data_IF_511631369277
#
_entry.id   IF_511631369277
#
_cell.length_a   1.000
_cell.length_b   1.000
_cell.length_c   1.000
_cell.angle_alpha   90.00
_cell.angle_beta   90.00
_cell.angle_gamma   90.00
#
_symmetry.space_group_name_H-M   'P 1'
#
loop_
_entity.id
_entity.type
_entity.pdbx_description
1 polymer ?
#
# COMPACT_ATOMS: atom_id res chain seq x y z
N UNK A 1 2.11 -33.33 77.99
CA UNK A 1 2.44 -33.28 76.77
C UNK A 1 1.69 -32.28 75.55
N UNK A 2 2.69 -31.15 74.99
CA UNK A 2 2.36 -30.73 74.37
C UNK A 2 2.07 -31.10 72.93
N UNK A 3 0.77 -31.07 72.57
CA UNK A 3 0.90 -30.93 70.66
C UNK A 3 0.71 -29.82 70.46
N UNK A 4 2.22 -29.76 70.05
CA UNK A 4 2.42 -28.46 68.43
C UNK A 4 1.52 -29.02 67.63
N UNK A 5 0.27 -28.10 67.37
CA UNK A 5 -0.26 -28.18 66.54
C UNK A 5 0.38 -27.87 64.65
N UNK A 6 -0.05 -28.91 63.65
CA UNK A 6 1.02 -28.56 62.71
C UNK A 6 0.10 -27.50 61.67
N UNK A 7 0.99 -26.10 61.40
CA UNK A 7 0.11 -25.29 60.61
C UNK A 7 0.56 -25.74 59.53
N UNK A 8 -0.23 -25.83 57.90
CA UNK A 8 0.37 -25.86 56.52
C UNK A 8 -0.81 -24.96 55.93
N UNK A 9 0.16 -24.63 55.03
CA UNK A 9 -0.06 -23.28 53.69
C UNK A 9 -0.02 -23.63 52.79
N UNK A 10 -0.26 -23.04 51.34
CA UNK A 10 -0.20 -23.77 50.29
C UNK A 10 -0.33 -22.44 49.26
N UNK A 11 0.67 -22.38 48.52
CA UNK A 11 0.54 -21.45 47.20
C UNK A 11 0.59 -22.43 45.87
N UNK A 12 -0.38 -21.92 45.38
CA UNK A 12 -0.82 -22.07 43.69
C UNK A 12 0.14 -21.32 43.02
N UNK A 13 0.68 -22.02 42.24
CA UNK A 13 1.54 -21.01 40.93
C UNK A 13 1.11 -21.61 39.85
N UNK A 14 0.88 -20.32 38.77
CA UNK A 14 0.38 -20.65 37.29
C UNK A 14 1.13 -20.27 36.56
N UNK A 15 1.98 -21.25 35.68
CA UNK A 15 2.83 -20.62 34.42
C UNK A 15 1.68 -20.40 32.96
N UNK A 16 2.03 -19.30 32.55
CA UNK A 16 1.03 -19.52 30.92
C UNK A 16 2.31 -19.21 30.30
N UNK A 17 1.83 -19.44 28.98
CA UNK A 17 2.73 -19.60 27.48
C UNK A 17 2.56 -17.47 27.55
N UNK A 18 3.97 -17.75 27.19
CA UNK A 18 4.39 -16.34 26.33
C UNK A 18 3.77 -15.41 25.43
N UNK A 19 2.62 -14.63 25.61
CA UNK A 19 2.29 -14.99 24.00
C UNK A 19 3.45 -13.95 22.85
N UNK A 20 2.58 -14.59 21.53
CA UNK A 20 3.67 -14.33 20.01
C UNK A 20 2.38 -13.81 19.58
N UNK A 21 3.06 -12.05 18.25
CA UNK A 21 2.25 -11.57 17.52
C UNK A 21 3.41 -11.35 16.93
N UNK A 22 2.19 -11.25 15.34
CA UNK A 22 3.08 -11.49 14.55
C UNK A 22 2.38 -10.49 13.08
N UNK A 23 2.40 -9.27 13.10
CA UNK A 23 1.77 -8.16 12.34
C UNK A 23 1.54 -8.58 10.49
N UNK A 24 2.46 -9.34 10.32
CA UNK A 24 2.37 -9.71 8.72
C UNK A 24 3.61 -8.94 8.05
N UNK A 25 3.56 -9.79 6.74
CA UNK A 25 5.01 -8.91 5.97
C UNK A 25 3.91 -7.32 5.52
N UNK A 26 4.82 -6.84 5.11
CA UNK A 26 4.99 -5.10 4.42
C UNK A 26 3.90 -5.55 3.05
N UNK A 27 3.48 -4.33 3.23
CA UNK A 27 2.24 -4.47 1.81
C UNK A 27 2.46 -3.02 1.15
N UNK A 28 2.37 -3.26 -0.35
CA UNK A 28 2.04 -2.01 -1.33
C UNK A 28 0.77 -2.38 -2.42
N UNK A 29 0.27 -0.77 -1.83
CA UNK A 29 -1.01 -0.69 -3.22
C UNK A 29 -0.67 0.98 -3.63
N UNK A 30 -0.37 0.47 -5.02
CA UNK A 30 -0.54 1.23 -6.52
C UNK A 30 -1.79 1.82 -6.95
N UNK A 31 -2.12 2.86 -6.41
CA UNK A 31 -3.35 3.77 -7.03
C UNK A 31 -3.97 4.82 -6.33
N UNK A 32 -5.24 5.12 -6.52
CA UNK A 32 -6.05 6.66 -5.88
C UNK A 32 -6.77 6.39 -4.52
N UNK A 33 -7.04 4.66 -4.11
CA UNK A 33 -7.90 4.51 -2.93
C UNK A 33 -7.28 3.18 -2.02
N UNK A 34 -6.42 3.29 -1.57
CA UNK A 34 -5.60 2.46 -1.29
C UNK A 34 -6.23 1.98 0.08
N UNK A 35 -6.58 0.57 0.02
CA UNK A 35 -7.02 -0.53 1.38
C UNK A 35 -6.53 -1.74 1.76
N UNK A 36 -6.02 -1.67 2.67
CA UNK A 36 -4.87 -2.93 2.93
C UNK A 36 -5.70 -4.26 4.47
N UNK A 37 -6.06 -5.35 3.19
CA UNK A 37 -6.32 -6.28 4.74
C UNK A 37 -5.14 -6.56 5.41
N UNK A 38 -5.43 -6.59 6.78
CA UNK A 38 -4.35 -6.87 7.75
C UNK A 38 -4.45 -8.49 7.84
N UNK A 39 -3.43 -9.00 7.92
CA UNK A 39 -3.21 -10.71 8.13
C UNK A 39 -2.35 -10.81 9.13
N UNK A 40 -2.82 -10.80 10.68
CA UNK A 40 -1.82 -11.24 11.62
C UNK A 40 -2.33 -12.51 12.30
N UNK A 41 -1.24 -12.90 12.90
CA UNK A 41 -1.42 -13.75 13.66
C UNK A 41 -0.78 -13.49 15.13
N UNK A 42 -1.82 -14.21 16.38
CA UNK A 42 -1.57 -13.82 17.90
C UNK A 42 -1.70 -14.84 18.66
N UNK A 43 -0.91 -15.51 18.98
CA UNK A 43 -1.14 -16.92 19.95
C UNK A 43 -0.42 -16.68 21.56
N UNK A 44 -1.23 -17.09 22.73
CA UNK A 44 -1.69 -17.19 23.50
C UNK A 44 -1.31 -15.28 24.29
N UNK A 45 -2.54 -14.84 23.72
CA UNK A 45 -3.30 -13.60 23.84
C UNK A 45 -4.63 -13.45 23.77
N UNK A 46 -5.23 -13.21 25.03
CA UNK A 46 -6.88 -12.72 24.65
C UNK A 46 -7.17 -11.81 23.86
N UNK A 47 -6.67 -10.66 23.67
CA UNK A 47 -6.62 -9.75 22.61
C UNK A 47 -5.75 -9.25 21.85
N UNK A 48 -5.83 -8.33 21.07
CA UNK A 48 -5.20 -7.67 20.02
C UNK A 48 -5.45 -5.84 20.10
N UNK A 49 -4.08 -5.12 19.90
CA UNK A 49 -5.04 -3.56 19.83
C UNK A 49 -3.56 -3.44 18.27
N UNK A 50 -3.97 -2.94 17.17
CA UNK A 50 -3.84 -2.35 15.96
C UNK A 50 -3.18 -0.80 16.94
N UNK A 51 -2.22 -0.25 16.44
CA UNK A 51 -1.91 1.46 16.93
C UNK A 51 -1.03 2.11 15.81
N UNK A 52 -0.83 3.12 15.83
CA UNK A 52 -0.22 3.83 14.83
C UNK A 52 -0.57 3.97 13.27
N UNK A 53 -0.57 5.27 12.73
CA UNK A 53 -1.30 5.70 11.33
C UNK A 53 -2.94 6.97 11.81
N UNK A 54 -3.11 7.33 11.18
CA UNK A 54 -4.78 8.54 10.93
C UNK A 54 -5.33 8.07 10.61
N UNK A 55 -5.64 6.84 9.88
CA UNK A 55 -6.18 6.00 9.01
C UNK A 55 -7.22 5.48 10.13
N UNK A 56 -8.19 4.61 8.99
CA UNK A 56 -9.56 3.57 9.77
C UNK A 56 -9.50 2.87 9.67
N UNK A 57 -9.52 1.66 10.69
CA UNK A 57 -9.41 0.06 10.81
C UNK A 57 -10.73 0.21 10.78
N UNK A 58 -11.10 -1.15 10.00
CA UNK A 58 -12.56 -1.70 9.85
C UNK A 58 -12.66 -3.28 9.80
N UNK A 59 -13.58 -3.48 11.18
CA UNK A 59 -14.36 -2.89 11.57
C UNK A 59 -13.94 -2.29 12.78
N UNK A 60 -12.81 -2.23 13.17
CA UNK A 60 -11.77 -1.44 14.44
C UNK A 60 -10.74 -2.02 14.94
N UNK A 61 -9.52 -1.31 15.84
CA UNK A 61 -8.57 -1.67 15.90
C UNK A 61 -7.89 -2.89 16.74
N UNK A 62 -9.11 -3.30 17.43
CA UNK A 62 -8.65 -4.13 18.55
C UNK A 62 -9.49 -6.01 17.14
N UNK A 63 -9.71 -5.77 15.71
CA UNK A 63 -9.88 -7.09 15.15
C UNK A 63 -8.42 -7.25 15.02
N UNK A 64 -8.41 -8.60 14.77
CA UNK A 64 -7.54 -9.15 14.89
C UNK A 64 -6.73 -9.16 13.13
N UNK A 65 -7.87 -8.71 12.46
CA UNK A 65 -7.39 -8.95 11.34
C UNK A 65 -8.34 -7.99 10.13
N UNK A 66 -7.87 -6.18 10.75
CA UNK A 66 -9.09 -5.26 9.95
C UNK A 66 -8.67 -5.07 8.88
N UNK A 67 -9.37 -4.47 8.10
CA UNK A 67 -9.28 -3.42 6.91
C UNK A 67 -9.16 -2.17 7.37
N UNK A 68 -7.39 -1.34 6.61
CA UNK A 68 -7.00 -0.26 6.99
C UNK A 68 -6.84 0.02 6.26
N UNK A 69 -7.73 1.12 6.16
CA UNK A 69 -8.14 2.63 4.83
C UNK A 69 -6.96 3.85 5.41
N UNK A 70 -5.61 4.03 4.67
CA UNK A 70 -5.00 5.21 5.24
C UNK A 70 -5.47 6.45 5.19
N UNK A 71 -5.23 7.73 5.65
CA UNK A 71 -6.13 9.00 5.81
C UNK A 71 -5.16 9.52 4.36
N UNK A 72 -5.71 11.23 3.85
CA UNK A 72 -5.03 11.47 2.72
C UNK A 72 -3.53 11.81 3.19
N UNK A 73 -3.34 12.04 4.60
CA UNK A 73 -2.38 12.78 4.98
C UNK A 73 -0.98 11.48 4.54
N UNK A 74 -1.29 9.93 5.12
CA UNK A 74 -0.52 9.37 4.94
C UNK A 74 -0.62 8.84 3.32
N UNK A 75 -1.30 8.84 2.56
CA UNK A 75 -1.47 8.78 1.04
C UNK A 75 -0.19 9.87 0.60
N UNK A 76 -0.71 10.97 1.26
CA UNK A 76 0.87 11.82 0.62
C UNK A 76 1.98 11.55 0.97
N UNK A 77 2.00 11.26 2.17
CA UNK A 77 3.27 10.72 2.58
C UNK A 77 3.92 9.05 1.91
N UNK A 78 3.30 8.37 1.45
CA UNK A 78 3.62 7.41 0.74
C UNK A 78 3.52 6.19 1.63
N UNK A 79 3.43 6.00 3.00
CA UNK A 79 3.82 4.65 3.63
C UNK A 79 2.95 5.31 5.00
N UNK A 80 2.84 4.09 5.86
CA UNK A 80 2.23 4.39 7.27
C UNK A 80 2.90 2.69 7.89
N UNK A 81 3.54 2.97 9.26
CA UNK A 81 3.47 1.66 10.28
C UNK A 81 2.71 1.74 10.63
N UNK A 82 2.08 0.35 11.04
CA UNK A 82 1.10 0.05 12.29
C UNK A 82 1.78 -1.25 13.06
N UNK A 83 1.51 -0.68 14.13
CA UNK A 83 1.84 -1.80 15.21
C UNK A 83 0.94 -2.45 15.72
N UNK A 84 0.97 -3.94 16.18
CA UNK A 84 0.42 -4.73 16.86
C UNK A 84 0.97 -4.93 17.87
N UNK A 85 -0.07 -4.84 19.27
CA UNK A 85 0.13 -5.30 20.13
C UNK A 85 -0.76 -6.60 20.94
N UNK A 86 -0.45 -7.50 21.42
CA UNK A 86 -0.65 -8.59 22.86
C UNK A 86 -1.73 -7.57 23.68
N UNK A 87 -2.57 -7.94 23.92
CA UNK A 87 -3.47 -7.46 25.40
C UNK A 87 -3.96 -8.68 26.46
N UNK A 88 -4.46 -8.97 27.42
CA UNK A 88 -4.85 -10.12 28.40
C UNK A 88 -3.81 -11.03 28.66
N UNK A 89 -2.34 -10.62 28.78
CA UNK A 89 -1.60 -11.85 28.85
C UNK A 89 -1.33 -12.48 29.72
N UNK A 90 -2.57 -12.63 31.08
CA UNK A 90 -2.59 -13.47 31.74
C UNK A 90 -1.76 -13.11 32.90
N UNK A 91 -0.95 -12.01 33.28
CA UNK A 91 0.10 -11.36 34.15
C UNK A 91 1.84 -11.62 33.38
N UNK A 92 1.87 -12.18 31.82
CA UNK A 92 3.04 -12.01 30.77
C UNK A 92 2.91 -10.34 30.29
N UNK A 93 4.06 -10.12 30.21
CA UNK A 93 4.66 -8.83 29.22
C UNK A 93 3.69 -8.78 28.37
N UNK A 94 3.31 -7.79 27.90
CA UNK A 94 2.69 -7.52 26.35
C UNK A 94 4.30 -7.51 25.19
N UNK A 95 3.66 -8.26 24.22
CA UNK A 95 4.72 -8.03 22.77
C UNK A 95 3.92 -7.64 21.60
N UNK A 96 4.97 -6.98 21.08
CA UNK A 96 4.53 -5.99 19.78
C UNK A 96 4.93 -6.84 18.77
N UNK A 97 4.63 -6.62 17.25
CA UNK A 97 4.88 -5.85 16.27
C UNK A 97 4.62 -5.56 15.15
N UNK A 98 5.48 -4.74 13.61
CA UNK A 98 4.93 -3.99 13.41
C UNK A 98 4.95 -4.79 11.73
N UNK A 99 3.79 -3.62 10.55
CA UNK A 99 4.00 -3.82 9.16
C UNK A 99 4.08 -2.43 8.71
N UNK A 100 4.85 -2.36 7.56
CA UNK A 100 4.72 -1.05 6.94
C UNK A 100 3.91 -1.15 5.58
N UNK A 101 2.58 0.06 5.66
CA UNK A 101 2.40 -0.31 4.36
C UNK A 101 2.55 1.02 3.65
N UNK A 102 2.68 0.74 2.02
CA UNK A 102 3.66 1.19 1.45
C UNK A 102 2.35 1.99 0.27
N UNK A 103 2.64 3.14 -0.20
CA UNK A 103 1.58 3.71 -1.26
C UNK A 103 1.86 4.31 -2.12
N UNK A 104 1.40 4.20 -3.75
CA UNK A 104 1.90 5.32 -4.38
C UNK A 104 0.78 5.58 -5.24
N UNK A 105 0.96 7.19 -5.49
CA UNK A 105 -0.42 7.06 -6.41
C UNK A 105 -0.03 6.33 -8.26
N UNK A 106 -1.02 6.01 -8.41
CA UNK A 106 -1.20 5.66 -9.78
C UNK A 106 -0.59 5.96 -10.93
N UNK A 107 0.26 6.11 -12.17
CA UNK A 107 0.37 6.49 -13.24
C UNK A 107 -0.46 7.66 -13.74
N UNK A 108 -0.14 8.37 -13.82
CA UNK A 108 -1.37 8.88 -15.00
C UNK A 108 -0.29 9.69 -16.45
N UNK A 109 -1.43 8.91 -17.55
CA UNK A 109 -0.80 9.61 -18.83
C UNK A 109 -1.58 10.31 -19.49
N UNK A 110 -1.00 11.73 -20.04
CA UNK A 110 -2.02 12.38 -20.38
C UNK A 110 -1.48 12.51 -21.58
N UNK A 111 -1.85 12.23 -23.39
CA UNK A 111 -1.52 12.71 -24.46
C UNK A 111 -2.11 13.87 -24.94
N UNK A 112 -3.03 14.54 -24.65
CA UNK A 112 -3.42 15.86 -24.60
C UNK A 112 -5.01 15.51 -25.60
N UNK A 113 -5.21 17.00 -26.33
CA UNK A 113 -6.55 16.64 -26.65
C UNK A 113 -6.46 16.03 -28.43
N UNK A 114 -7.23 15.52 -28.76
CA UNK A 114 -7.09 15.40 -30.31
C UNK A 114 -6.57 16.58 -31.18
N UNK A 115 -5.67 15.87 -32.08
CA UNK A 115 -5.81 16.92 -33.52
C UNK A 115 -6.03 16.79 -34.61
N UNK A 116 -6.90 17.64 -35.19
CA UNK A 116 -7.01 17.72 -36.82
C UNK A 116 -6.10 18.33 -37.45
N UNK A 117 -5.77 17.67 -38.22
CA UNK A 117 -4.18 18.72 -39.48
C UNK A 117 -5.13 18.14 -40.69
N UNK A 118 -4.95 19.51 -41.71
CA UNK A 118 -5.02 19.34 -42.80
C UNK A 118 -3.91 18.18 -43.75
N UNK A 119 -4.66 17.55 -44.68
CA UNK A 119 -3.70 17.03 -45.66
C UNK A 119 -2.11 17.33 -46.12
N UNK A 120 -2.05 18.43 -45.98
CA UNK A 120 -1.10 19.10 -46.62
C UNK A 120 0.13 19.30 -45.19
N UNK A 121 -0.13 19.08 -44.33
CA UNK A 121 0.79 18.74 -43.26
C UNK A 121 1.32 17.76 -43.31
N UNK A 122 3.32 17.98 -43.02
CA UNK A 122 4.09 16.79 -43.01
C UNK A 122 3.90 16.02 -41.68
N UNK A 123 3.63 17.00 -40.06
CA UNK A 123 3.93 15.96 -39.44
C UNK A 123 3.22 17.17 -38.36
N UNK A 124 2.89 16.49 -37.26
CA UNK A 124 2.08 16.56 -35.61
C UNK A 124 2.99 16.77 -34.90
N UNK A 125 2.63 17.44 -33.95
CA UNK A 125 3.62 17.41 -32.58
C UNK A 125 2.69 17.19 -31.19
N UNK A 126 3.00 15.92 -30.88
CA UNK A 126 2.61 15.42 -29.63
C UNK A 126 3.70 15.77 -28.62
N UNK A 127 2.49 16.17 -27.42
CA UNK A 127 3.62 16.53 -26.42
C UNK A 127 2.55 15.51 -25.07
N UNK A 128 3.53 14.66 -24.79
CA UNK A 128 3.22 13.21 -23.70
C UNK A 128 3.03 13.75 -22.41
N UNK A 129 2.87 13.98 -21.00
CA UNK A 129 2.59 13.93 -19.87
C UNK A 129 2.15 12.89 -18.87
N UNK A 130 3.77 12.55 -18.54
CA UNK A 130 3.72 11.54 -17.53
C UNK A 130 3.76 12.05 -15.94
N UNK A 131 3.03 11.86 -14.96
CA UNK A 131 2.84 12.21 -13.72
C UNK A 131 2.76 10.96 -12.91
N UNK A 132 3.41 10.80 -11.67
CA UNK A 132 3.71 10.11 -10.25
C UNK A 132 4.41 9.15 -10.97
N UNK A 133 5.34 9.17 -12.24
CA UNK A 133 6.56 8.30 -12.67
C UNK A 133 7.82 8.69 -12.70
N UNK A 134 8.68 7.85 -13.60
CA UNK A 134 9.58 8.54 -14.41
C UNK A 134 9.01 9.41 -16.09
N UNK A 135 10.00 10.31 -16.28
CA UNK A 135 9.04 10.67 -17.51
C UNK A 135 9.56 9.94 -18.90
N UNK A 136 9.26 8.49 -18.95
CA UNK A 136 9.63 7.61 -19.57
C UNK A 136 8.46 6.89 -20.49
N UNK A 137 8.34 6.98 -21.51
CA UNK A 137 7.19 6.29 -22.16
C UNK A 137 7.32 5.84 -23.87
N UNK A 138 6.40 5.33 -24.46
CA UNK A 138 6.42 4.54 -25.89
C UNK A 138 5.53 5.51 -26.32
N UNK A 139 5.52 6.00 -28.00
CA UNK A 139 4.65 6.43 -28.72
C UNK A 139 3.82 4.88 -29.38
N UNK A 140 3.20 4.77 -29.75
CA UNK A 140 3.14 3.73 -30.55
C UNK A 140 1.59 4.11 -31.67
N UNK A 141 2.25 4.03 -33.13
CA UNK A 141 0.96 4.10 -33.81
C UNK A 141 0.24 2.98 -34.94
N UNK A 142 -1.14 2.84 -35.49
CA UNK A 142 -1.47 1.83 -35.94
C UNK A 142 -1.25 2.03 -37.46
N UNK A 143 -0.61 2.98 -37.84
CA UNK A 143 -0.45 3.73 -38.91
C UNK A 143 0.78 3.70 -39.71
N UNK A 144 1.47 4.12 -40.63
CA UNK A 144 2.46 4.36 -40.95
C UNK A 144 3.81 5.52 -41.37
N UNK A 145 3.47 6.41 -40.26
CA UNK A 145 3.90 7.20 -39.55
C UNK A 145 5.38 6.82 -38.76
N UNK A 146 5.97 8.09 -38.85
CA UNK A 146 7.22 7.76 -38.04
C UNK A 146 7.17 9.09 -36.86
N UNK A 147 8.04 8.37 -35.55
CA UNK A 147 8.29 9.75 -34.89
C UNK A 147 9.46 9.83 -34.78
N UNK A 148 9.80 11.15 -33.96
CA UNK A 148 10.99 12.03 -34.56
C UNK A 148 11.07 13.01 -33.14
N UNK A 149 11.97 12.98 -32.35
CA UNK A 149 13.35 11.87 -32.73
C UNK A 149 13.56 10.77 -32.16
N UNK A 150 12.53 9.98 -31.61
CA UNK A 150 12.55 8.85 -31.52
C UNK A 150 10.94 8.59 -30.30
N UNK A 151 10.49 7.40 -30.81
CA UNK A 151 9.06 6.92 -30.07
C UNK A 151 8.92 7.22 -28.31
N UNK A 152 10.54 6.82 -28.09
CA UNK A 152 10.39 6.98 -26.55
C UNK A 152 10.44 8.46 -25.73
N UNK A 153 10.46 9.55 -26.74
CA UNK A 153 10.64 10.49 -26.42
C UNK A 153 9.19 11.09 -25.75
N UNK A 154 8.52 11.90 -25.12
CA UNK A 154 7.57 12.67 -24.75
C UNK A 154 7.26 13.44 -25.63
N UNK A 155 8.11 14.32 -26.09
CA UNK A 155 7.85 15.48 -26.86
C UNK A 155 8.19 15.04 -28.44
N UNK A 156 7.64 14.83 -29.62
CA UNK A 156 8.03 14.08 -30.15
C UNK A 156 7.25 14.62 -31.72
N UNK A 157 7.62 15.03 -33.05
CA UNK A 157 6.61 15.00 -34.01
C UNK A 157 6.68 13.32 -34.79
N UNK A 158 5.29 13.28 -34.94
CA UNK A 158 4.92 12.23 -35.97
C UNK A 158 4.52 13.03 -37.27
N UNK A 159 5.42 12.11 -38.22
CA UNK A 159 5.61 11.87 -39.87
C UNK A 159 4.58 11.99 -39.91
N UNK A 160 3.34 11.97 -41.15
CA UNK A 160 2.55 10.99 -41.56
C UNK A 160 2.96 10.03 -42.43
N UNK A 161 2.77 8.65 -42.72
CA UNK A 161 3.19 7.59 -43.41
C UNK A 161 1.41 7.78 -44.66
N UNK A 162 2.00 7.45 -45.30
CA UNK A 162 0.53 7.24 -47.13
C UNK A 162 -0.62 7.05 -46.33
N UNK A 163 -0.64 5.62 -45.65
CA UNK A 163 -2.00 5.39 -44.93
C UNK A 163 -2.46 6.09 -44.09
N UNK A 164 -1.78 7.26 -43.68
CA UNK A 164 -2.51 7.98 -42.07
C UNK A 164 -3.49 8.88 -42.80
N UNK A 165 -3.22 9.15 -44.12
CA UNK A 165 -4.40 10.16 -45.21
C UNK A 165 -5.53 9.49 -45.42
N UNK A 166 -6.92 9.83 -44.71
CA UNK A 166 -8.04 9.79 -45.06
C UNK A 166 -8.31 10.07 -46.29
N UNK A 167 -9.25 9.95 -47.36
CA UNK A 167 -9.19 10.40 -48.86
C UNK A 167 -10.80 10.69 -48.71
#
# INVERSE_FOLDING_TARGET
>A
TNSCNQAQDEVTINFFAAPEINAGEDQSFCGDSPSFQLNAIANNANGVIWTGGNGTFIPNNTSLNPTYIPSATEQSFGSVTLTLTSTGNAGCSDVSDAITLYMSTGLLVNVGADITVCNTSEFVQLNGIITNGPPQGIWTTDGTGTFSPSESNLNVANTFGVADYEM
#
